data_IF_024483865027
#
_entry.id   IF_024483865027
#
_cell.length_a   1.000
_cell.length_b   1.000
_cell.length_c   1.000
_cell.angle_alpha   90.00
_cell.angle_beta   90.00
_cell.angle_gamma   90.00
#
_symmetry.space_group_name_H-M   'P 1'
#
loop_
_entity.id
_entity.type
_entity.pdbx_description
1 polymer ?
#
# COMPACT_ATOMS: atom_id res chain seq x y z
N UNK A 1 7.97 14.99 2.35
CA UNK A 1 7.82 15.27 0.52
C UNK A 1 6.35 14.01 0.69
N UNK A 2 5.15 13.64 -0.19
CA UNK A 2 4.20 13.45 -0.37
C UNK A 2 4.35 12.36 -1.10
N UNK A 3 3.73 10.86 -0.91
CA UNK A 3 3.41 10.03 -1.38
C UNK A 3 1.96 9.86 -1.76
N UNK A 4 1.46 10.44 -3.03
CA UNK A 4 0.12 10.22 -3.54
C UNK A 4 -0.40 9.06 -3.94
N UNK A 5 -1.53 8.37 -3.36
CA UNK A 5 -2.01 7.15 -4.03
C UNK A 5 -3.27 7.75 -4.46
N UNK A 6 -2.74 7.06 -6.30
CA UNK A 6 -3.93 7.52 -7.07
C UNK A 6 -4.23 5.71 -7.91
N UNK A 7 -4.62 5.55 -6.74
CA UNK A 7 -5.69 4.03 -7.12
C UNK A 7 -6.47 4.22 -8.79
N UNK A 8 -6.59 3.05 -9.83
CA UNK A 8 -5.47 2.25 -9.88
C UNK A 8 -4.25 2.35 -10.37
N UNK A 9 -3.74 3.70 -10.48
CA UNK A 9 -2.70 3.97 -11.40
C UNK A 9 -1.56 3.73 -10.93
N UNK A 10 -1.50 3.59 -9.72
CA UNK A 10 0.14 3.81 -8.91
C UNK A 10 0.10 4.33 -7.53
N UNK A 11 1.10 4.74 -7.23
CA UNK A 11 1.63 5.43 -6.49
C UNK A 11 2.93 6.76 -6.82
N UNK A 12 2.22 7.52 -7.22
CA UNK A 12 3.30 8.28 -8.31
C UNK A 12 4.84 9.06 -7.40
N UNK A 13 5.76 8.82 -7.54
CA UNK A 13 6.22 8.98 -9.60
C UNK A 13 6.19 7.09 -9.74
N UNK A 14 6.21 6.41 -8.99
CA UNK A 14 5.68 4.88 -9.41
C UNK A 14 4.33 4.81 -9.71
N UNK A 15 4.33 4.15 -11.11
CA UNK A 15 2.77 3.83 -11.33
C UNK A 15 2.84 2.22 -11.79
N UNK A 16 1.43 1.66 -11.79
CA UNK A 16 1.35 0.10 -12.27
C UNK A 16 1.67 0.28 -13.99
N UNK A 17 1.79 -1.03 -14.69
CA UNK A 17 2.42 -0.78 -15.87
C UNK A 17 3.85 -0.62 -15.77
N UNK A 18 4.66 0.19 -15.18
CA UNK A 18 5.83 0.38 -15.26
C UNK A 18 6.62 -0.88 -15.26
N UNK A 19 7.73 -1.35 -16.08
CA UNK A 19 8.95 -1.73 -15.78
C UNK A 19 9.58 -1.77 -14.76
N UNK A 20 10.28 -2.82 -13.83
CA UNK A 20 11.20 -2.31 -12.64
C UNK A 20 11.73 -1.65 -12.84
N UNK A 21 12.96 -1.33 -13.84
CA UNK A 21 14.07 -0.81 -14.43
C UNK A 21 13.20 0.78 -14.78
N UNK A 22 12.02 1.38 -15.52
CA UNK A 22 11.18 2.58 -15.37
C UNK A 22 10.85 2.41 -13.75
N UNK A 23 10.61 2.37 -13.22
CA UNK A 23 10.28 2.90 -11.26
C UNK A 23 11.32 3.01 -10.91
N UNK A 24 12.54 2.29 -11.18
CA UNK A 24 14.04 2.76 -10.54
C UNK A 24 14.24 4.17 -10.97
N UNK A 25 13.59 4.43 -12.10
CA UNK A 25 14.73 5.83 -13.32
C UNK A 25 13.19 6.82 -12.92
N UNK A 26 12.26 7.01 -12.15
CA UNK A 26 10.94 7.52 -11.80
C UNK A 26 11.42 8.30 -10.85
N UNK A 27 12.46 7.79 -9.70
CA UNK A 27 12.89 8.00 -8.54
C UNK A 27 14.66 8.04 -7.76
N UNK A 28 15.01 8.87 -8.86
CA UNK A 28 16.68 9.15 -8.79
C UNK A 28 16.95 9.53 -7.13
N UNK A 29 15.82 10.45 -6.73
CA UNK A 29 16.36 10.95 -5.80
C UNK A 29 15.95 10.13 -4.28
N UNK A 30 15.22 9.03 -4.15
CA UNK A 30 14.90 8.35 -3.52
C UNK A 30 16.15 7.22 -2.56
N UNK A 31 17.27 7.46 -3.02
CA UNK A 31 18.46 6.44 -2.76
C UNK A 31 19.03 5.48 -3.02
N UNK A 32 19.43 4.20 -2.94
CA UNK A 32 19.86 3.27 -3.14
C UNK A 32 18.83 2.48 -3.20
N UNK A 33 17.85 1.56 -4.04
CA UNK A 33 16.91 0.54 -3.82
C UNK A 33 17.54 -0.79 -3.25
N UNK A 34 17.39 -1.45 -2.57
CA UNK A 34 16.98 -2.79 -2.45
C UNK A 34 16.44 -3.34 -3.70
N UNK A 35 17.08 -4.22 -4.73
CA UNK A 35 16.41 -4.81 -6.03
C UNK A 35 16.17 -6.34 -5.45
N UNK A 36 15.43 -7.10 -5.44
CA UNK A 36 15.42 -8.60 -5.41
C UNK A 36 14.66 -9.29 -6.94
N UNK A 37 15.38 -9.84 -7.63
CA UNK A 37 14.98 -10.66 -8.74
C UNK A 37 14.54 -11.86 -8.96
N UNK A 38 13.44 -12.95 -8.91
CA UNK A 38 13.30 -14.35 -8.81
C UNK A 38 12.86 -14.85 -10.23
N UNK A 39 14.00 -15.11 -10.70
CA UNK A 39 13.84 -15.50 -12.22
C UNK A 39 12.82 -16.42 -11.99
N UNK A 40 13.09 -17.47 -11.50
CA UNK A 40 11.81 -19.11 -11.39
C UNK A 40 10.48 -18.38 -10.78
N UNK A 41 9.84 -17.93 -10.29
CA UNK A 41 9.07 -17.18 -10.11
C UNK A 41 8.11 -16.28 -10.74
N UNK A 42 8.91 -15.86 -11.87
CA UNK A 42 8.97 -14.50 -12.41
C UNK A 42 8.36 -13.55 -12.03
N UNK A 43 9.15 -12.98 -10.72
CA UNK A 43 8.62 -11.92 -9.86
C UNK A 43 9.99 -11.26 -9.74
N UNK A 44 9.85 -9.66 -9.43
CA UNK A 44 10.55 -8.63 -8.66
C UNK A 44 10.12 -8.31 -7.87
N UNK A 45 11.17 -7.21 -7.06
CA UNK A 45 10.77 -5.99 -6.25
C UNK A 45 12.05 -5.52 -5.97
N UNK A 46 11.14 -3.75 -6.60
CA UNK A 46 12.49 -2.93 -5.29
C UNK A 46 12.13 -1.78 -4.51
N UNK A 47 12.69 -1.80 -3.64
CA UNK A 47 12.62 -1.88 -2.30
C UNK A 47 13.06 -0.75 -1.92
N UNK A 48 12.61 0.61 -1.15
CA UNK A 48 12.79 2.12 -0.46
C UNK A 48 12.81 2.49 0.96
N UNK A 49 13.21 3.35 1.54
CA UNK A 49 13.32 3.95 2.41
C UNK A 49 13.18 5.05 3.13
N UNK A 50 11.83 5.96 2.77
CA UNK A 50 12.07 6.83 2.42
C UNK A 50 11.79 7.90 3.63
N UNK A 51 12.42 8.63 4.53
CA UNK A 51 12.29 9.25 5.79
C UNK A 51 11.24 7.99 7.13
N UNK A 52 12.20 6.80 6.76
CA UNK A 52 10.79 5.49 8.03
C UNK A 52 10.24 5.03 6.97
N UNK A 53 9.32 5.53 6.07
CA UNK A 53 8.32 5.48 4.87
C UNK A 53 9.06 3.88 4.26
N UNK A 54 8.43 2.67 4.58
CA UNK A 54 9.15 1.68 3.40
C UNK A 54 8.04 2.02 1.92
N UNK A 55 8.42 1.59 0.99
CA UNK A 55 8.30 1.82 -0.26
C UNK A 55 8.99 0.69 -0.65
N UNK A 56 7.38 -0.20 -1.94
CA UNK A 56 7.59 -1.34 -2.58
C UNK A 56 7.16 -1.55 -3.85
N UNK A 57 8.17 -1.62 -4.78
CA UNK A 57 7.29 -2.15 -6.33
C UNK A 57 7.10 -3.44 -6.48
N UNK A 58 6.20 -4.38 -6.88
CA UNK A 58 5.89 -5.42 -7.07
C UNK A 58 6.04 -5.90 -8.50
N UNK A 59 6.43 -6.95 -9.06
CA UNK A 59 6.60 -7.51 -9.90
C UNK A 59 6.02 -8.72 -9.99
N UNK A 60 4.44 -8.94 -10.46
CA UNK A 60 4.28 -10.42 -9.92
C UNK A 60 3.41 -11.34 -11.64
N UNK A 61 4.12 -12.82 -11.85
CA UNK A 61 3.88 -13.18 -12.75
C UNK A 61 3.88 -12.45 -14.07
N UNK A 62 4.71 -10.97 -14.64
CA UNK A 62 5.42 -10.66 -15.82
C UNK A 62 6.63 -9.80 -15.58
N UNK A 63 6.72 -8.84 -16.22
CA UNK A 63 8.00 -7.53 -16.21
C UNK A 63 7.58 -6.78 -15.94
N UNK A 64 5.95 -5.88 -15.58
CA UNK A 64 5.96 -4.93 -14.78
C UNK A 64 5.25 -4.90 -13.43
N UNK A 65 4.82 -3.64 -12.61
CA UNK A 65 4.77 -3.43 -11.66
C UNK A 65 3.54 -3.87 -11.72
N UNK A 66 3.03 -4.73 -10.66
CA UNK A 66 0.90 -5.24 -9.97
C UNK A 66 0.75 -4.38 -9.35
N UNK A 67 1.79 -4.52 -8.01
CA UNK A 67 1.36 -3.50 -7.28
C UNK A 67 2.60 -2.43 -6.29
N UNK A 68 2.39 -1.62 -5.63
CA UNK A 68 2.71 -0.80 -4.97
C UNK A 68 2.80 -0.86 -3.15
N UNK A 69 3.49 -1.03 -2.75
CA UNK A 69 3.06 -1.25 -1.11
C UNK A 69 3.71 -0.12 -0.55
N UNK A 70 3.30 0.55 0.59
CA UNK A 70 3.81 1.34 1.39
C UNK A 70 3.85 1.10 2.67
N UNK A 71 4.42 0.73 3.60
CA UNK A 71 4.82 0.91 5.14
C UNK A 71 4.81 1.91 5.63
N UNK A 72 4.15 1.89 7.27
CA UNK A 72 4.71 3.05 8.38
C UNK A 72 5.70 3.18 8.77
N UNK A 73 6.54 4.69 9.29
CA UNK A 73 7.67 4.35 9.69
C UNK A 73 7.83 3.82 10.31
N UNK A 74 7.20 3.01 11.50
CA UNK A 74 7.55 1.53 12.69
C UNK A 74 7.44 2.33 14.39
N UNK A 75 7.27 1.54 15.16
CA UNK A 75 7.82 2.05 16.24
C UNK A 75 8.30 2.90 16.83
N UNK A 76 7.89 3.76 17.60
CA UNK A 76 8.68 5.08 18.21
C UNK A 76 9.04 5.83 17.02
N UNK A 77 8.69 5.61 15.88
CA UNK A 77 9.31 6.50 14.93
C UNK A 77 8.08 7.28 13.92
N UNK A 78 8.88 8.54 13.79
CA UNK A 78 8.15 9.74 12.97
C UNK A 78 8.60 9.90 11.64
N UNK A 79 7.61 10.38 10.75
CA UNK A 79 8.07 10.86 9.24
C UNK A 79 7.49 12.23 9.11
N UNK A 80 8.13 12.64 7.95
CA UNK A 80 7.63 13.86 7.50
C UNK A 80 7.64 13.44 6.16
N UNK A 81 7.99 12.32 5.81
CA UNK A 81 7.30 11.77 4.44
C UNK A 81 5.60 11.33 4.77
N UNK A 82 4.62 12.22 3.75
CA UNK A 82 3.11 11.66 4.30
C UNK A 82 3.00 10.71 3.17
N UNK A 83 1.69 9.72 3.20
CA UNK A 83 1.03 9.35 2.47
C UNK A 83 -0.11 9.34 2.35
N UNK A 84 -0.69 10.01 1.02
CA UNK A 84 -1.80 10.50 0.84
C UNK A 84 -2.67 9.79 0.24
N UNK A 85 -4.36 9.49 0.30
CA UNK A 85 -5.53 8.65 -0.32
C UNK A 85 -6.48 9.95 -0.29
N UNK A 86 -6.26 11.06 -1.41
CA UNK A 86 -7.41 11.57 -1.63
C UNK A 86 -7.39 12.61 0.06
N UNK A 87 -6.45 13.48 0.23
CA UNK A 87 -5.84 14.09 0.85
C UNK A 87 -6.05 13.64 2.35
N UNK A 88 -6.13 12.71 2.48
CA UNK A 88 -6.03 11.75 4.16
C UNK A 88 -4.96 11.35 4.03
N UNK A 89 -3.97 11.66 5.58
CA UNK A 89 -2.77 11.09 5.65
C UNK A 89 -2.69 9.54 5.97
N UNK A 90 -3.04 8.48 5.33
CA UNK A 90 -3.04 7.37 5.49
C UNK A 90 -2.64 6.87 7.26
N UNK A 91 -1.25 6.56 7.43
CA UNK A 91 -0.67 6.04 8.30
C UNK A 91 -1.11 7.03 9.73
N UNK A 92 -1.60 8.40 9.55
CA UNK A 92 -1.82 8.95 11.37
C UNK A 92 -3.59 9.21 11.05
N UNK A 93 -4.28 9.28 10.45
CA UNK A 93 -5.69 9.26 10.60
C UNK A 93 -6.00 7.62 10.86
N UNK A 94 -6.99 7.56 12.47
CA UNK A 94 -7.39 6.34 12.62
C UNK A 94 -8.20 5.80 11.56
N UNK A 95 -8.17 4.50 11.62
CA UNK A 95 -8.01 3.22 10.31
C UNK A 95 -9.59 3.62 10.16
N UNK A 96 -10.89 3.82 11.48
CA UNK A 96 -12.16 3.95 11.21
C UNK A 96 -12.79 4.97 10.41
N UNK A 97 -12.23 6.50 10.95
CA UNK A 97 -12.20 7.37 10.00
C UNK A 97 -11.86 7.28 8.50
N UNK A 98 -10.40 6.53 8.17
CA UNK A 98 -10.15 6.93 6.86
C UNK A 98 -10.98 5.57 6.31
N UNK A 99 -11.36 4.81 6.40
CA UNK A 99 -12.95 3.92 6.02
C UNK A 99 -14.10 4.33 5.48
N UNK A 100 -14.50 5.12 7.24
CA UNK A 100 -15.41 5.95 6.87
C UNK A 100 -15.52 7.05 6.01
N UNK A 101 -14.51 7.74 5.93
CA UNK A 101 -13.94 8.79 4.30
C UNK A 101 -14.02 8.28 2.81
N UNK A 102 -13.24 6.87 2.89
CA UNK A 102 -13.74 5.93 1.95
C UNK A 102 -15.02 5.13 1.57
N UNK A 103 -15.82 4.82 2.32
CA UNK A 103 -16.95 5.00 2.47
C UNK A 103 -18.11 5.97 1.67
N UNK A 104 -17.67 7.10 2.84
CA UNK A 104 -18.57 8.86 2.39
C UNK A 104 -17.71 9.22 0.90
N UNK A 105 -16.92 8.76 0.16
CA UNK A 105 -16.67 8.67 -1.03
C UNK A 105 -17.85 7.82 -2.56
N UNK A 106 -18.28 7.12 -1.98
CA UNK A 106 -19.42 6.05 -2.70
C UNK A 106 -18.21 4.75 -3.32
N UNK A 107 -16.88 4.67 -2.27
CA UNK A 107 -16.39 3.32 -2.37
C UNK A 107 -17.02 2.35 -1.71
N UNK A 108 -17.09 0.72 -2.05
CA UNK A 108 -17.09 -0.24 -1.24
C UNK A 108 -16.29 -0.72 -0.24
N UNK A 109 -16.34 -0.55 1.33
CA UNK A 109 -14.88 -1.11 1.86
C UNK A 109 -15.26 -2.23 2.49
N UNK A 110 -14.58 -3.67 2.42
CA UNK A 110 -14.98 -5.02 2.69
C UNK A 110 -13.94 -4.85 4.33
N UNK A 111 -14.20 -5.08 5.38
CA UNK A 111 -13.82 -4.99 6.56
C UNK A 111 -14.26 -6.49 6.87
N UNK A 112 -14.20 -7.54 5.96
CA UNK A 112 -14.57 -9.01 6.37
C UNK A 112 -13.46 -9.23 7.26
N UNK A 113 -12.66 -8.97 6.95
CA UNK A 113 -11.21 -9.13 7.19
C UNK A 113 -10.55 -8.36 7.96
N UNK A 114 -11.09 -7.81 9.36
CA UNK A 114 -10.68 -6.51 9.89
C UNK A 114 -9.13 -5.94 9.81
N UNK A 115 -8.32 -6.75 10.15
CA UNK A 115 -7.05 -7.46 9.90
C UNK A 115 -6.11 -6.90 8.62
N UNK A 116 -7.00 -7.60 7.47
CA UNK A 116 -6.86 -7.17 6.19
C UNK A 116 -7.99 -6.21 5.15
N UNK A 117 -8.21 -4.74 5.90
CA UNK A 117 -9.73 -4.60 4.94
C UNK A 117 -9.37 -3.97 3.63
N UNK A 118 -10.17 -3.73 2.58
CA UNK A 118 -9.84 -3.96 1.33
C UNK A 118 -11.23 -2.78 0.50
N UNK A 119 -10.61 -2.36 -0.49
CA UNK A 119 -11.46 -1.75 -1.42
C UNK A 119 -11.50 -1.74 -2.56
N UNK A 120 -12.26 -2.89 -3.11
CA UNK A 120 -11.82 -3.55 -4.17
C UNK A 120 -12.02 -2.86 -5.60
N UNK A 121 -13.17 -2.15 -5.16
CA UNK A 121 -13.53 -1.02 -6.84
C UNK A 121 -12.09 -0.27 -6.95
N UNK A 122 -11.67 -0.03 -6.15
CA UNK A 122 -10.00 0.66 -6.58
C UNK A 122 -8.86 0.12 -6.48
N UNK A 123 -8.88 -1.28 -5.46
CA UNK A 123 -7.59 -2.16 -5.61
C UNK A 123 -6.68 -1.37 -4.68
N UNK A 124 -7.30 -1.02 -3.51
CA UNK A 124 -6.71 -0.64 -2.35
C UNK A 124 -6.39 -1.66 -1.03
N UNK A 125 -5.83 -2.03 -0.88
CA UNK A 125 -5.59 -2.90 0.97
C UNK A 125 -5.04 -2.60 1.50
N UNK A 126 -5.25 -2.64 2.97
CA UNK A 126 -4.67 -1.76 4.00
C UNK A 126 -4.58 -3.05 4.81
N UNK A 127 -3.58 -3.15 5.65
CA UNK A 127 -2.98 -3.89 6.87
C UNK A 127 -3.57 -2.85 8.42
N UNK A 128 -3.83 -4.05 9.31
CA UNK A 128 -4.10 -3.73 10.72
C UNK A 128 -3.18 -4.60 11.64
N UNK A 129 -2.68 -5.30 10.97
CA UNK A 129 -1.68 -6.42 11.65
C UNK A 129 -0.07 -5.76 11.96
N UNK A 130 -0.02 -6.04 13.33
CA UNK A 130 1.70 -5.86 13.80
C UNK A 130 2.12 -6.39 14.75
N UNK A 131 3.54 -6.69 14.84
CA UNK A 131 4.12 -7.51 16.27
C UNK A 131 4.84 -5.95 16.85
N UNK A 132 4.94 -4.77 16.15
CA UNK A 132 5.10 -3.80 16.96
C UNK A 132 3.93 -3.41 18.20
N UNK A 133 4.49 -2.61 18.95
CA UNK A 133 3.66 -1.89 20.04
C UNK A 133 3.08 -0.33 19.43
N UNK A 134 1.98 -0.43 19.56
CA UNK A 134 1.06 0.46 18.74
C UNK A 134 -0.30 0.90 19.40
N UNK A 135 -0.58 2.23 19.35
CA UNK A 135 -1.77 1.98 19.82
C UNK A 135 -2.86 1.34 19.61
N UNK A 136 -4.16 0.23 20.15
CA UNK A 136 -4.99 -0.73 19.74
C UNK A 136 -6.41 -0.09 20.11
N UNK A 137 -7.34 -0.34 19.56
CA UNK A 137 -8.38 -0.07 20.43
C UNK A 137 -8.68 -1.71 20.92
N UNK A 138 -10.03 -1.78 21.17
CA UNK A 138 -10.29 -2.58 22.36
C UNK A 138 -10.95 -4.01 21.85
N UNK A 139 -10.81 -4.19 20.35
CA UNK A 139 -10.75 -5.47 19.72
C UNK A 139 -9.42 -5.69 19.06
N UNK A 140 -8.24 -5.22 20.12
CA UNK A 140 -6.88 -5.55 19.78
C UNK A 140 -6.16 -5.23 18.49
N UNK A 141 -6.91 -4.59 17.47
CA UNK A 141 -6.26 -4.33 16.38
C UNK A 141 -5.78 -2.53 16.54
N UNK A 142 -4.97 -2.49 15.89
CA UNK A 142 -4.48 -0.67 15.47
C UNK A 142 -5.24 -0.05 15.46
N UNK A 143 -5.07 1.20 15.96
CA UNK A 143 -6.08 2.09 15.50
C UNK A 143 -5.87 3.06 14.20
N UNK A 144 -4.40 2.78 13.73
CA UNK A 144 -4.14 3.23 12.27
C UNK A 144 -3.70 1.88 11.52
N UNK A 145 -3.61 2.28 10.48
CA UNK A 145 -3.17 1.03 9.59
C UNK A 145 -1.65 1.16 9.27
N UNK A 146 -0.65 0.06 9.21
CA UNK A 146 0.16 0.39 9.30
C UNK A 146 1.40 -0.45 8.06
N UNK A 147 0.02 -1.13 6.38
CA UNK A 147 0.29 -1.17 5.60
C UNK A 147 -0.16 -0.62 4.74
N UNK A 148 -0.46 -0.02 3.62
CA UNK A 148 -1.12 0.23 2.06
C UNK A 148 -1.08 -0.28 1.10
N UNK A 149 -1.65 -1.11 -0.14
CA UNK A 149 -1.05 -1.54 -0.82
C UNK A 149 -2.39 -1.03 -2.19
N UNK A 150 -1.83 -0.32 -3.27
CA UNK A 150 -2.51 -0.09 -4.90
C UNK A 150 -2.01 -0.67 -5.06
N UNK A 151 -2.44 -1.81 -6.04
CA UNK A 151 -2.75 -2.86 -6.87
C UNK A 151 -3.54 -2.49 -8.47
N UNK A 152 -3.63 -3.41 -9.25
CA UNK A 152 -4.17 -3.25 -10.57
C UNK A 152 -5.57 -3.27 -10.88
N UNK A 153 -6.72 -3.15 -11.21
CA UNK A 153 -8.54 -3.60 -11.19
C UNK A 153 -8.43 -4.62 -10.58
N UNK A 154 -7.71 -5.66 -10.68
CA UNK A 154 -8.35 -6.86 -10.54
C UNK A 154 -7.25 -7.15 -9.23
N UNK A 155 -6.49 -6.86 -8.48
CA UNK A 155 -5.78 -7.16 -7.38
C UNK A 155 -6.17 -8.09 -6.21
N UNK A 156 -7.55 -7.78 -5.87
CA UNK A 156 -8.36 -8.40 -5.05
C UNK A 156 -9.42 -9.14 -5.21
N UNK A 157 -9.75 -9.50 -6.24
CA UNK A 157 -10.29 -10.11 -7.70
C UNK A 157 -10.52 -11.75 -6.68
N UNK A 158 -9.52 -12.08 -6.23
CA UNK A 158 -9.28 -13.57 -5.93
C UNK A 158 -10.06 -13.98 -4.69
N UNK A 159 -10.46 -12.40 -3.80
CA UNK A 159 -10.79 -12.81 -2.47
C UNK A 159 -12.59 -12.94 -3.00
N UNK A 160 -13.11 -12.79 -4.02
CA UNK A 160 -14.85 -13.16 -4.60
C UNK A 160 -14.68 -13.81 -5.55
N UNK A 161 -13.73 -14.47 -6.26
CA UNK A 161 -13.90 -15.69 -7.16
C UNK A 161 -14.61 -16.94 -6.73
N UNK A 162 -14.45 -17.02 -5.09
CA UNK A 162 -15.41 -18.57 -4.77
C UNK A 162 -17.03 -17.93 -4.06
N UNK A 163 -17.28 -16.96 -4.71
CA UNK A 163 -18.53 -16.50 -4.39
C UNK A 163 -19.53 -16.78 -5.28
N UNK A 164 -19.43 -17.77 -6.44
CA UNK A 164 -20.26 -18.03 -7.71
C UNK A 164 -20.43 -19.76 -7.42
#
# INVERSE_FOLDING_TARGET
MDLVLDPPRGVAPILLGMTLDEALAAVPDWGEPRVLRRPGRNSAKASWTLDHVGVQALVEGGTHVTAIELWWPGEGRTSSTRVLLHGDEVFTTPAVDLFRRAAGRGWTVDTSQPEHPVIPGVSLGFTRQTSQEVERHADGLPRYVTSVLVGGEDYYGYRYEQRG
#
